data_IF_529405948197
#
_entry.id   IF_529405948197
#
_cell.length_a   1.000
_cell.length_b   1.000
_cell.length_c   1.000
_cell.angle_alpha   90.00
_cell.angle_beta   90.00
_cell.angle_gamma   90.00
#
_symmetry.space_group_name_H-M   'P 1'
#
loop_
_entity.id
_entity.type
_entity.pdbx_description
1 polymer ?
#
# COMPACT_ATOMS: atom_id res chain seq x y z
N UNK A 1 -33.48 -2.24 0.00
CA UNK A 1 -32.73 -0.95 -0.47
C UNK A 1 -32.75 0.77 -0.23
N UNK A 2 -34.07 0.94 -0.31
CA UNK A 2 -34.43 2.66 -0.15
C UNK A 2 -34.46 3.17 1.15
N UNK A 3 -34.31 1.93 2.11
CA UNK A 3 -34.64 2.73 3.12
C UNK A 3 -33.05 2.73 4.12
N UNK A 4 -31.89 2.06 3.72
CA UNK A 4 -30.78 2.52 4.38
C UNK A 4 -29.85 3.75 3.62
N UNK A 5 -30.10 3.74 2.16
CA UNK A 5 -30.16 5.54 1.45
C UNK A 5 -30.64 6.46 2.51
N UNK A 6 -31.67 6.25 3.23
CA UNK A 6 -32.63 7.37 3.57
C UNK A 6 -31.98 7.67 4.90
N UNK A 7 -31.12 6.35 5.71
CA UNK A 7 -30.64 6.27 6.86
C UNK A 7 -29.15 7.47 6.65
N UNK A 8 -28.14 6.89 5.38
CA UNK A 8 -26.99 7.49 5.11
C UNK A 8 -27.06 9.05 5.00
N UNK A 9 -27.92 9.55 3.91
CA UNK A 9 -28.59 10.47 3.82
C UNK A 9 -29.12 11.60 5.46
N UNK A 10 -29.52 11.04 6.25
CA UNK A 10 -30.08 11.41 6.82
C UNK A 10 -28.51 12.26 8.01
N UNK A 11 -27.78 11.12 8.02
CA UNK A 11 -25.96 11.04 8.33
C UNK A 11 -25.56 12.12 8.09
N UNK A 12 -25.50 12.24 6.74
CA UNK A 12 -24.44 13.41 6.52
C UNK A 12 -25.19 14.57 6.41
N UNK A 13 -26.73 15.06 7.03
CA UNK A 13 -27.24 16.27 7.03
C UNK A 13 -27.50 16.49 8.28
N UNK A 14 -26.38 15.98 9.17
CA UNK A 14 -26.39 16.61 10.12
C UNK A 14 -25.44 16.53 10.78
N UNK A 15 -24.29 16.49 9.69
CA UNK A 15 -22.94 17.55 9.74
C UNK A 15 -22.29 18.31 8.83
N UNK A 16 -23.64 18.40 8.11
CA UNK A 16 -23.41 19.96 7.07
C UNK A 16 -24.25 20.11 6.70
N UNK A 17 -24.73 21.36 6.49
CA UNK A 17 -25.78 22.43 6.25
C UNK A 17 -26.01 22.47 4.76
N UNK A 18 -26.07 21.01 4.11
CA UNK A 18 -26.12 21.43 2.62
C UNK A 18 -27.55 21.08 2.03
N UNK A 19 -27.64 21.50 1.26
CA UNK A 19 -29.66 21.56 0.73
C UNK A 19 -29.57 20.99 -0.56
N UNK A 20 -29.69 19.51 -1.30
CA UNK A 20 -29.64 19.09 -2.37
C UNK A 20 -31.34 18.92 -3.03
N UNK A 21 -31.44 19.35 -3.89
CA UNK A 21 -33.19 18.99 -4.22
C UNK A 21 -33.17 17.95 -5.34
N UNK A 22 -34.14 16.66 -5.53
CA UNK A 22 -33.73 15.78 -6.19
C UNK A 22 -34.13 16.33 -7.81
N UNK A 23 -33.67 16.22 -8.89
CA UNK A 23 -33.92 15.83 -10.24
C UNK A 23 -34.89 14.26 -10.66
N UNK A 24 -35.85 14.62 -11.08
CA UNK A 24 -36.99 13.35 -12.13
C UNK A 24 -36.50 13.44 -13.12
N UNK A 25 -36.10 12.19 -13.21
CA UNK A 25 -35.93 11.61 -15.01
C UNK A 25 -36.74 11.75 -15.97
N UNK A 26 -35.94 11.26 -17.25
CA UNK A 26 -36.53 10.99 -18.27
C UNK A 26 -36.47 9.73 -18.84
N UNK A 27 -37.45 8.42 -19.23
CA UNK A 27 -36.70 7.23 -19.93
C UNK A 27 -37.17 7.55 -21.24
N UNK A 28 -36.48 6.87 -22.35
CA UNK A 28 -36.86 6.69 -23.48
C UNK A 28 -36.14 5.37 -24.47
N UNK A 29 -36.90 4.82 -24.16
CA UNK A 29 -37.28 3.36 -25.00
C UNK A 29 -37.18 3.70 -26.46
N UNK A 30 -36.64 2.92 -27.50
CA UNK A 30 -36.88 2.23 -28.99
C UNK A 30 -35.90 2.23 -29.96
N UNK A 31 -36.04 0.76 -30.16
CA UNK A 31 -36.34 0.51 -31.68
C UNK A 31 -34.90 0.10 -32.54
N UNK A 32 -34.89 -1.20 -32.44
CA UNK A 32 -34.50 -1.88 -33.82
C UNK A 32 -34.69 -1.52 -35.06
N UNK A 33 -33.76 -1.67 -35.77
CA UNK A 33 -33.48 -2.33 -37.48
C UNK A 33 -32.85 -2.68 -38.47
N UNK A 34 -32.78 -3.54 -39.11
CA UNK A 34 -31.49 -4.37 -39.74
C UNK A 34 -31.54 -3.82 -41.06
N UNK A 35 -30.81 -3.70 -42.19
CA UNK A 35 -30.16 -3.13 -43.29
C UNK A 35 -29.42 -4.10 -43.82
N UNK A 36 -28.97 -5.32 -44.84
CA UNK A 36 -28.32 -5.64 -45.69
C UNK A 36 -27.49 -4.95 -46.98
N UNK A 37 -26.75 -4.95 -47.43
CA UNK A 37 -26.48 -4.61 -49.14
C UNK A 37 -24.78 -4.79 -49.13
N UNK A 38 -24.99 -5.54 -50.30
CA UNK A 38 -23.37 -6.21 -50.78
C UNK A 38 -22.30 -5.44 -51.34
N UNK A 39 -21.13 -5.64 -51.07
CA UNK A 39 -20.02 -5.64 -52.15
C UNK A 39 -20.35 -5.16 -53.49
N UNK A 40 -19.42 -4.78 -53.88
CA UNK A 40 -18.17 -5.20 -54.81
C UNK A 40 -16.70 -5.17 -54.95
N UNK A 41 -16.03 -6.26 -55.04
CA UNK A 41 -14.22 -6.45 -55.05
C UNK A 41 -13.82 -5.43 -56.52
N UNK A 42 -12.79 -5.44 -56.06
CA UNK A 42 -11.72 -5.03 -57.60
C UNK A 42 -10.58 -5.50 -57.08
N UNK A 43 -9.53 -6.15 -57.55
CA UNK A 43 -8.43 -7.10 -57.35
C UNK A 43 -7.13 -6.72 -58.69
N UNK A 44 -6.09 -7.03 -57.94
CA UNK A 44 -5.12 -6.39 -59.03
C UNK A 44 -3.65 -5.72 -58.73
N UNK A 45 -2.56 -5.61 -58.27
CA UNK A 45 -1.72 -6.87 -58.78
C UNK A 45 -0.22 -6.44 -58.30
N UNK A 46 0.56 -7.20 -57.50
CA UNK A 46 2.08 -7.36 -57.89
C UNK A 46 3.11 -5.92 -57.74
N UNK A 47 4.52 -6.60 -56.88
CA UNK A 47 5.77 -6.59 -56.99
C UNK A 47 6.57 -5.66 -56.34
N UNK A 48 7.18 -6.36 -55.19
CA UNK A 48 8.25 -6.14 -54.81
C UNK A 48 9.06 -5.09 -54.59
N UNK A 49 10.13 -5.23 -53.47
CA UNK A 49 11.09 -5.14 -53.01
C UNK A 49 11.43 -4.36 -51.63
N UNK A 50 12.20 -4.90 -50.44
CA UNK A 50 13.06 -4.98 -49.43
C UNK A 50 14.40 -4.42 -50.56
N UNK A 51 15.02 -3.15 -49.42
CA UNK A 51 15.97 -3.94 -48.44
C UNK A 51 15.96 -3.68 -47.21
N UNK A 52 16.64 -4.31 -46.11
CA UNK A 52 17.44 -4.33 -44.90
C UNK A 52 18.32 -3.26 -44.75
N UNK A 53 17.93 -2.80 -44.16
CA UNK A 53 19.43 -1.48 -43.21
C UNK A 53 19.66 -1.82 -41.97
N UNK A 54 20.66 -2.02 -41.21
CA UNK A 54 21.07 -2.52 -39.96
C UNK A 54 22.03 -1.64 -39.46
N UNK A 55 21.88 -1.94 -37.61
CA UNK A 55 21.86 -0.21 -37.43
C UNK A 55 23.37 0.08 -37.27
N UNK A 56 23.88 1.61 -37.49
CA UNK A 56 25.22 1.64 -37.03
C UNK A 56 25.26 2.83 -36.16
N UNK A 57 26.17 2.72 -34.99
CA UNK A 57 26.43 3.50 -33.56
C UNK A 57 26.79 4.65 -34.34
N UNK A 58 26.01 5.90 -32.96
CA UNK A 58 27.64 6.65 -32.55
C UNK A 58 26.86 6.89 -31.19
N UNK A 59 28.25 7.17 -30.63
CA UNK A 59 28.47 7.56 -29.13
C UNK A 59 28.95 8.53 -28.61
N UNK A 60 28.45 8.87 -27.41
CA UNK A 60 28.96 9.88 -26.65
C UNK A 60 29.06 11.46 -27.04
N UNK A 61 28.82 12.01 -25.35
CA UNK A 61 29.25 13.02 -25.27
C UNK A 61 28.46 14.25 -24.32
N UNK A 62 28.71 14.25 -22.92
CA UNK A 62 28.63 15.27 -22.13
C UNK A 62 28.03 14.60 -20.70
N UNK A 63 28.73 14.32 -19.64
CA UNK A 63 29.19 15.09 -18.41
C UNK A 63 30.03 14.75 -17.62
N UNK A 64 31.32 15.17 -17.78
CA UNK A 64 32.65 14.70 -16.95
C UNK A 64 33.27 16.38 -16.05
N UNK A 65 33.28 15.73 -15.11
CA UNK A 65 34.28 16.63 -14.12
C UNK A 65 33.67 17.54 -12.97
N UNK A 66 33.47 17.19 -11.63
CA UNK A 66 33.95 17.89 -10.87
C UNK A 66 34.23 16.78 -9.83
N UNK A 67 35.31 16.28 -9.28
CA UNK A 67 35.94 16.00 -8.10
C UNK A 67 37.29 15.71 -8.32
N UNK A 68 38.13 15.86 -7.95
CA UNK A 68 39.67 15.85 -7.83
C UNK A 68 40.42 15.20 -7.05
N UNK A 69 41.36 14.44 -7.93
CA UNK A 69 41.94 13.05 -6.80
C UNK A 69 42.83 13.73 -5.18
N UNK A 70 43.15 13.27 -4.60
CA UNK A 70 44.14 13.56 -3.38
C UNK A 70 43.91 11.70 -2.98
N UNK A 71 45.02 10.92 -3.48
CA UNK A 71 45.91 9.75 -2.94
C UNK A 71 46.54 10.54 -1.87
N UNK A 72 46.18 9.67 -0.83
CA UNK A 72 47.42 9.99 0.50
C UNK A 72 46.85 8.13 1.36
N UNK A 73 48.15 7.35 1.16
CA UNK A 73 48.41 5.89 1.55
C UNK A 73 48.04 5.51 2.49
N UNK A 74 47.73 4.31 3.17
CA UNK A 74 47.66 3.67 4.40
C UNK A 74 48.20 4.20 5.79
N UNK A 75 47.26 3.90 6.54
CA UNK A 75 47.64 3.41 7.59
C UNK A 75 45.94 2.50 8.58
N UNK A 76 46.28 1.63 8.70
CA UNK A 76 45.31 0.12 9.29
C UNK A 76 45.60 0.89 11.23
N UNK A 77 44.57 0.74 11.36
CA UNK A 77 44.27 0.78 13.29
C UNK A 77 43.23 -0.60 13.23
N UNK A 78 43.05 -0.85 13.94
CA UNK A 78 42.47 -2.32 14.91
C UNK A 78 41.81 -1.28 16.02
N UNK A 79 40.55 -0.69 16.18
CA UNK A 79 39.52 -0.45 16.68
C UNK A 79 38.60 0.11 16.73
N UNK A 80 38.16 0.13 15.42
CA UNK A 80 36.56 0.48 15.21
C UNK A 80 35.50 -0.49 15.24
N UNK A 81 34.72 -0.27 16.00
CA UNK A 81 33.32 -1.32 15.46
C UNK A 81 32.83 -0.56 15.23
N UNK A 82 32.90 -0.86 13.72
CA UNK A 82 31.81 -0.29 12.67
C UNK A 82 30.69 -0.99 12.78
N UNK A 83 29.67 -0.66 13.68
CA UNK A 83 28.48 -1.14 13.89
C UNK A 83 27.46 -0.43 12.36
N UNK A 84 27.95 -1.87 11.59
CA UNK A 84 27.30 -2.42 10.42
C UNK A 84 25.70 -1.41 10.16
N UNK A 85 25.16 -0.67 9.55
CA UNK A 85 24.17 -0.10 9.34
C UNK A 85 22.95 -1.10 9.16
N UNK A 86 21.91 -0.97 9.61
CA UNK A 86 20.98 -2.31 9.69
C UNK A 86 20.12 -2.02 8.22
N UNK A 87 20.84 -2.78 6.76
CA UNK A 87 20.38 -3.16 6.02
C UNK A 87 18.65 -3.49 6.15
N UNK A 88 17.38 -2.93 5.51
CA UNK A 88 16.15 -3.07 5.53
C UNK A 88 15.88 -5.07 5.42
N UNK A 89 16.57 -5.58 4.40
CA UNK A 89 16.35 -7.15 3.99
C UNK A 89 17.35 -7.99 5.46
N UNK A 90 18.08 -7.52 5.78
CA UNK A 90 18.88 -7.74 7.10
C UNK A 90 17.88 -7.80 8.72
N UNK A 91 17.50 -6.65 8.67
CA UNK A 91 16.77 -6.56 10.11
C UNK A 91 15.25 -7.15 9.72
N UNK A 92 14.30 -7.56 9.17
CA UNK A 92 13.57 -8.50 8.19
C UNK A 92 13.86 -9.77 8.17
N UNK A 93 14.96 -10.34 8.13
CA UNK A 93 15.46 -11.61 8.03
C UNK A 93 15.81 -12.07 9.48
N UNK A 94 16.26 -11.41 10.12
CA UNK A 94 16.87 -11.20 11.72
C UNK A 94 15.92 -11.67 12.93
N UNK A 95 14.60 -10.50 11.82
CA UNK A 95 13.30 -10.31 12.83
C UNK A 95 12.81 -12.03 12.43
N UNK A 96 12.31 -12.73 11.38
CA UNK A 96 11.86 -13.28 11.07
C UNK A 96 12.35 -14.46 11.60
N UNK A 97 13.49 -14.85 12.42
CA UNK A 97 14.17 -16.21 13.09
C UNK A 97 13.62 -15.93 14.43
N UNK A 98 13.70 -14.77 14.88
CA UNK A 98 13.19 -14.44 16.58
C UNK A 98 11.70 -15.01 16.50
N UNK A 99 11.00 -14.91 15.60
CA UNK A 99 9.47 -15.50 15.58
C UNK A 99 9.08 -16.76 15.26
N UNK A 100 10.23 -17.34 14.32
CA UNK A 100 10.55 -18.66 14.28
C UNK A 100 9.54 -19.76 13.00
N UNK A 101 9.09 -18.55 11.85
CA UNK A 101 8.08 -19.24 11.10
C UNK A 101 7.96 -17.85 10.15
N UNK A 102 8.37 -17.95 8.85
CA UNK A 102 8.69 -17.06 7.90
C UNK A 102 6.83 -16.59 7.55
N UNK A 103 6.60 -15.87 8.12
CA UNK A 103 4.91 -15.49 7.66
C UNK A 103 5.32 -15.36 5.76
N UNK A 104 5.84 -15.25 5.49
CA UNK A 104 5.86 -15.13 3.80
C UNK A 104 5.14 -16.22 3.79
N UNK A 105 5.06 -17.40 4.31
CA UNK A 105 4.84 -19.41 4.06
C UNK A 105 3.37 -19.41 3.92
N UNK A 106 2.19 -18.30 4.71
CA UNK A 106 0.98 -18.37 4.97
C UNK A 106 -0.06 -17.53 3.96
N UNK A 107 0.53 -16.32 3.91
CA UNK A 107 -0.09 -16.13 2.63
C UNK A 107 0.73 -16.19 1.37
N UNK A 108 1.40 -16.93 1.27
CA UNK A 108 1.59 -17.93 0.00
C UNK A 108 0.60 -18.92 0.39
N UNK A 109 0.42 -19.27 1.42
CA UNK A 109 -0.55 -20.72 1.11
C UNK A 109 -2.24 -20.47 1.14
N UNK A 110 -2.28 -19.35 1.26
CA UNK A 110 -3.71 -18.72 1.32
C UNK A 110 -3.70 -18.54 -0.54
N UNK A 111 -2.28 -17.93 -1.06
CA UNK A 111 -2.73 -17.60 -2.35
C UNK A 111 -2.17 -18.97 -3.22
N UNK A 112 -1.83 -20.02 -2.57
CA UNK A 112 -1.22 -21.30 -3.65
C UNK A 112 -2.64 -21.98 -2.88
N UNK A 113 -3.59 -21.80 -2.93
CA UNK A 113 -5.14 -22.74 -2.65
C UNK A 113 -5.41 -22.98 -3.79
N UNK A 114 -5.72 -24.28 -4.21
CA UNK A 114 -6.54 -24.75 -5.31
C UNK A 114 -7.60 -23.49 -6.25
N UNK A 115 -8.22 -22.42 -5.11
CA UNK A 115 -8.91 -21.45 -5.73
C UNK A 115 -8.08 -20.38 -6.61
N UNK A 116 -7.18 -19.84 -5.86
CA UNK A 116 -6.17 -18.82 -6.00
C UNK A 116 -5.26 -19.20 -7.37
N UNK A 117 -5.18 -20.62 -7.28
CA UNK A 117 -4.32 -21.35 -8.57
C UNK A 117 -4.96 -21.38 -10.09
N UNK A 118 -6.20 -21.26 -9.47
CA UNK A 118 -7.44 -20.61 -10.84
C UNK A 118 -6.96 -19.46 -11.12
N UNK A 119 -7.36 -18.58 -10.38
CA UNK A 119 -6.59 -16.96 -10.02
C UNK A 119 -5.86 -17.00 -11.07
N UNK A 120 -4.62 -17.84 -10.51
CA UNK A 120 -3.32 -17.34 -11.65
C UNK A 120 -3.05 -17.83 -13.19
N UNK A 121 -4.04 -18.48 -13.40
CA UNK A 121 -4.52 -18.82 -15.02
C UNK A 121 -5.30 -17.85 -15.26
N UNK A 122 -6.02 -16.54 -14.88
CA UNK A 122 -6.67 -15.98 -14.99
C UNK A 122 -5.89 -14.48 -15.25
N UNK A 123 -4.98 -14.36 -14.20
CA UNK A 123 -3.51 -12.96 -14.38
C UNK A 123 -3.65 -13.41 -15.64
N UNK A 124 -2.51 -14.09 -15.95
CA UNK A 124 -2.22 -14.67 -16.95
C UNK A 124 -2.97 -14.03 -18.44
N UNK A 125 -3.99 -14.26 -18.48
CA UNK A 125 -4.47 -13.44 -19.47
C UNK A 125 -4.54 -11.66 -19.70
N UNK A 126 -4.14 -11.12 -18.78
CA UNK A 126 -4.10 -10.33 -18.37
C UNK A 126 -2.82 -9.54 -18.62
N UNK A 127 -1.73 -10.56 -18.87
CA UNK A 127 -0.18 -9.94 -19.91
C UNK A 127 -0.47 -9.72 -21.14
N UNK A 128 0.39 -8.28 -21.02
CA UNK A 128 -0.01 -7.70 -21.96
C UNK A 128 -0.92 -6.25 -21.93
N UNK A 129 -1.61 -6.28 -21.13
CA UNK A 129 -2.36 -4.92 -20.75
C UNK A 129 -1.59 -4.18 -19.24
N UNK A 130 -2.11 -3.31 -19.39
CA UNK A 130 -1.87 -2.39 -18.42
C UNK A 130 -2.55 -2.54 -17.16
N UNK A 131 -3.19 -3.51 -17.00
CA UNK A 131 -4.32 -3.50 -15.36
C UNK A 131 -3.51 -4.00 -14.12
N UNK A 132 -4.29 -3.10 -13.52
CA UNK A 132 -3.09 -2.72 -11.87
C UNK A 132 -2.95 -3.96 -10.96
N UNK A 133 -3.51 -5.14 -11.47
CA UNK A 133 -3.84 -6.00 -10.68
C UNK A 133 -2.34 -7.02 -11.37
N UNK A 134 -1.59 -6.88 -12.53
CA UNK A 134 -0.73 -7.42 -12.77
C UNK A 134 0.86 -7.17 -11.83
N UNK A 135 0.30 -5.20 -11.55
CA UNK A 135 1.52 -4.88 -10.79
C UNK A 135 1.39 -5.10 -8.79
N UNK A 136 -0.55 -5.30 -8.24
CA UNK A 136 -0.45 -5.85 -7.55
C UNK A 136 0.10 -7.74 -7.20
N UNK A 137 -0.19 -8.21 -8.01
CA UNK A 137 0.55 -9.96 -8.46
C UNK A 137 1.69 -9.68 -8.24
N UNK A 138 2.68 -8.97 -9.02
CA UNK A 138 3.71 -9.20 -9.09
C UNK A 138 4.75 -8.36 -8.14
N UNK A 139 3.73 -7.25 -6.79
CA UNK A 139 3.98 -7.00 -5.55
C UNK A 139 4.20 -8.19 -4.79
N UNK A 140 3.08 -8.76 -4.73
CA UNK A 140 2.85 -10.07 -4.17
C UNK A 140 3.73 -11.36 -4.23
N UNK A 141 4.03 -11.31 -5.45
CA UNK A 141 5.13 -12.54 -5.87
C UNK A 141 6.86 -12.22 -5.66
N UNK A 142 7.07 -10.85 -6.41
CA UNK A 142 8.55 -10.44 -6.85
C UNK A 142 8.93 -9.90 -5.72
N UNK A 143 8.07 -9.36 -4.78
CA UNK A 143 9.08 -7.84 -3.72
C UNK A 143 8.56 -8.96 -2.46
N UNK A 144 8.15 -10.70 -2.55
CA UNK A 144 8.27 -11.26 -1.36
C UNK A 144 10.28 -11.41 -0.45
N UNK A 145 11.28 -10.77 -0.93
CA UNK A 145 12.31 -10.69 -0.68
C UNK A 145 12.29 -9.09 0.33
N UNK A 146 11.71 -8.49 0.20
CA UNK A 146 11.46 -6.68 0.43
C UNK A 146 10.53 -6.30 1.36
N UNK A 147 9.52 -6.65 0.51
CA UNK A 147 7.97 -5.84 1.22
C UNK A 147 6.80 -7.01 1.34
N UNK A 148 6.82 -8.39 1.82
CA UNK A 148 6.40 -9.38 1.98
C UNK A 148 6.05 -9.91 3.55
N UNK A 149 4.99 -9.01 4.13
CA UNK A 149 4.45 -9.41 5.53
C UNK A 149 5.39 -8.70 6.66
N UNK A 150 5.33 -7.89 6.63
CA UNK A 150 6.48 -6.64 7.51
C UNK A 150 4.65 -6.27 8.51
N UNK A 151 3.54 -6.60 8.42
CA UNK A 151 2.11 -6.38 9.43
C UNK A 151 2.28 -7.71 10.44
N UNK A 152 2.12 -8.40 9.82
CA UNK A 152 1.87 -9.41 10.35
C UNK A 152 3.56 -9.98 11.30
N UNK A 153 4.43 -9.64 10.98
CA UNK A 153 5.79 -9.55 11.73
C UNK A 153 5.74 -8.93 12.93
N UNK A 154 5.54 -7.78 12.43
CA UNK A 154 5.24 -6.91 13.48
C UNK A 154 4.33 -6.90 14.94
N UNK A 155 3.01 -7.77 14.57
CA UNK A 155 2.50 -8.13 15.27
C UNK A 155 2.83 -9.24 16.22
N UNK A 156 3.77 -10.26 15.25
CA UNK A 156 4.23 -11.13 16.12
C UNK A 156 5.51 -10.73 17.27
N UNK A 157 6.45 -9.91 16.72
CA UNK A 157 7.52 -9.17 17.31
C UNK A 157 7.07 -8.45 18.51
N UNK A 158 5.91 -7.73 18.59
CA UNK A 158 5.17 -7.07 19.45
C UNK A 158 4.22 -8.38 20.40
N UNK A 159 3.83 -9.30 20.45
CA UNK A 159 2.87 -10.40 21.30
C UNK A 159 4.71 -10.73 21.73
N UNK A 160 5.35 -10.95 20.96
CA UNK A 160 6.58 -11.77 21.65
C UNK A 160 7.71 -11.01 22.61
N UNK A 161 7.53 -9.65 22.63
CA UNK A 161 8.19 -8.43 23.37
C UNK A 161 6.99 -7.81 24.18
N UNK A 162 5.89 -8.16 24.49
CA UNK A 162 5.11 -7.78 25.52
C UNK A 162 4.84 -9.26 26.67
N UNK A 163 5.28 -10.41 25.75
CA UNK A 163 5.19 -12.21 26.38
C UNK A 163 3.56 -11.96 26.95
N UNK A 164 3.35 -13.01 27.75
CA UNK A 164 2.05 -13.72 27.93
C UNK A 164 1.75 -13.37 29.50
N UNK A 165 0.59 -12.56 30.19
CA UNK A 165 0.13 -12.11 31.63
C UNK A 165 -0.20 -14.10 32.29
N UNK A 166 -0.62 -14.89 31.72
CA UNK A 166 -0.67 -16.50 31.63
C UNK A 166 -0.53 -17.37 31.00
N UNK A 167 0.83 -17.94 31.86
CA UNK A 167 1.34 -19.27 31.17
C UNK A 167 0.87 -20.41 30.75
N UNK A 168 -0.28 -20.60 31.63
CA UNK A 168 -1.07 -22.07 31.70
C UNK A 168 -1.78 -22.05 30.51
N UNK A 169 -2.13 -20.97 29.89
CA UNK A 169 -2.97 -20.82 28.79
C UNK A 169 -1.50 -21.34 27.27
N UNK A 170 -0.62 -21.00 27.39
CA UNK A 170 0.66 -21.85 26.35
C UNK A 170 0.92 -23.23 26.81
N UNK A 171 0.35 -23.78 28.10
CA UNK A 171 0.79 -25.01 28.26
C UNK A 171 -0.40 -26.52 27.39
N UNK A 172 -1.77 -25.20 27.22
CA UNK A 172 -2.69 -26.26 25.88
C UNK A 172 -1.96 -25.89 24.78
N UNK A 173 -1.14 -25.23 23.94
CA UNK A 173 -0.70 -25.18 23.14
C UNK A 173 0.00 -26.04 22.22
N UNK A 174 0.05 -26.15 21.25
CA UNK A 174 0.64 -27.49 20.22
C UNK A 174 1.99 -27.58 20.77
N UNK A 175 3.24 -28.67 20.47
CA UNK A 175 3.97 -28.72 21.57
C UNK A 175 4.99 -28.30 20.44
N UNK A 176 4.61 -27.53 19.07
CA UNK A 176 5.06 -26.50 18.20
C UNK A 176 5.36 -25.35 18.57
N UNK A 177 4.77 -24.77 19.12
CA UNK A 177 4.10 -23.58 20.10
C UNK A 177 4.87 -22.97 20.77
N UNK A 178 5.32 -23.84 21.80
CA UNK A 178 6.21 -23.71 23.35
C UNK A 178 7.37 -22.75 22.88
N UNK A 179 8.68 -23.00 21.89
CA UNK A 179 9.76 -22.30 21.80
C UNK A 179 9.71 -20.74 21.62
N UNK A 180 8.27 -20.71 20.78
CA UNK A 180 8.68 -19.05 20.76
C UNK A 180 7.92 -18.18 21.16
N UNK A 181 7.10 -18.76 22.24
CA UNK A 181 7.24 -17.17 23.32
C UNK A 181 5.63 -16.58 22.39
N UNK A 182 4.82 -17.49 21.90
CA UNK A 182 3.65 -16.55 20.66
C UNK A 182 2.90 -17.65 20.78
N UNK A 183 1.13 -17.40 20.79
CA UNK A 183 -0.13 -18.18 20.79
C UNK A 183 -0.62 -18.48 19.56
N UNK A 184 -0.72 -19.40 19.64
CA UNK A 184 -1.91 -19.52 17.72
C UNK A 184 -2.74 -18.98 17.09
N UNK A 185 -3.42 -18.17 18.54
CA UNK A 185 -4.46 -17.13 18.24
C UNK A 185 -3.66 -15.89 17.58
N UNK A 186 -2.42 -15.61 18.44
CA UNK A 186 -1.83 -13.92 17.68
C UNK A 186 -1.13 -14.46 16.41
N UNK A 187 -0.67 -15.63 16.12
CA UNK A 187 -0.57 -16.26 15.28
C UNK A 187 -1.25 -16.13 13.76
N UNK A 188 -2.41 -16.77 14.43
CA UNK A 188 -3.88 -16.38 13.52
C UNK A 188 -4.41 -14.96 13.16
N UNK A 189 -3.67 -14.26 13.69
CA UNK A 189 -4.16 -12.63 14.18
C UNK A 189 -2.73 -12.12 13.32
N UNK A 190 -2.22 -12.22 13.34
CA UNK A 190 -0.96 -11.74 12.26
C UNK A 190 -1.32 -12.12 10.74
N UNK A 191 -1.68 -14.01 10.29
CA UNK A 191 -1.64 -14.08 9.34
C UNK A 191 -3.36 -13.26 8.41
N UNK A 192 -4.74 -12.97 9.32
CA UNK A 192 -5.60 -12.37 9.41
C UNK A 192 -5.50 -10.89 9.26
N UNK A 193 -4.81 -10.64 9.66
CA UNK A 193 -3.97 -9.03 9.45
C UNK A 193 -3.37 -8.77 8.41
N UNK A 194 -2.67 -9.76 7.37
CA UNK A 194 -1.74 -9.89 6.23
C UNK A 194 -3.05 -9.92 5.14
N UNK A 195 -3.97 -11.02 5.64
CA UNK A 195 -4.68 -11.11 4.41
C UNK A 195 -5.93 -10.19 4.05
N UNK A 196 -6.29 -9.55 5.68
CA UNK A 196 -7.12 -7.93 5.16
C UNK A 196 -6.57 -7.03 4.74
N UNK A 197 -4.82 -6.83 4.26
CA UNK A 197 -3.85 -6.01 3.66
C UNK A 197 -3.82 -6.08 2.84
N UNK A 198 -3.85 -7.65 2.19
CA UNK A 198 -3.65 -8.14 0.88
C UNK A 198 -4.95 -7.97 -0.19
N UNK A 199 -6.25 -8.28 0.53
CA UNK A 199 -7.75 -8.25 -0.01
C UNK A 199 -7.86 -6.31 -0.31
N UNK A 200 -6.83 -5.73 0.38
CA UNK A 200 -7.63 -3.91 -0.08
C UNK A 200 -6.57 -3.87 -0.85
N UNK A 201 -5.17 -4.41 -1.01
CA UNK A 201 -4.37 -3.92 -2.20
C UNK A 201 -4.87 -4.68 -3.70
N UNK A 202 -5.54 -5.89 -3.60
CA UNK A 202 -6.42 -6.30 -4.62
C UNK A 202 -7.17 -5.31 -5.16
N UNK A 203 -8.25 -4.61 -4.34
CA UNK A 203 -9.57 -4.19 -4.31
C UNK A 203 -8.85 -2.87 -4.88
N UNK A 204 -7.78 -2.23 -4.66
CA UNK A 204 -7.36 -1.02 -4.91
C UNK A 204 -6.93 -0.94 -6.33
N UNK A 205 -6.69 -2.46 -6.90
CA UNK A 205 -6.34 -2.68 -8.82
C UNK A 205 -7.27 -2.78 -9.42
N UNK A 206 -8.82 -2.21 -9.19
CA UNK A 206 -9.49 -2.22 -10.09
C UNK A 206 -9.84 -1.16 -10.07
N UNK A 207 -10.25 -0.71 -12.03
CA UNK A 207 -10.03 0.50 -12.60
C UNK A 207 -11.20 1.08 -13.36
N UNK A 208 -11.47 2.02 -13.26
CA UNK A 208 -12.96 3.07 -13.94
C UNK A 208 -12.24 2.42 -15.59
N UNK A 209 -13.28 1.93 -16.25
CA UNK A 209 -12.87 1.18 -17.83
C UNK A 209 -14.02 2.32 -18.58
N UNK A 210 -13.29 3.49 -19.25
CA UNK A 210 -14.33 4.17 -20.57
C UNK A 210 -14.42 3.35 -22.23
N UNK A 211 -15.43 3.03 -22.75
CA UNK A 211 -14.81 2.35 -23.96
C UNK A 211 -14.25 3.50 -25.00
N UNK A 212 -14.09 4.79 -24.46
CA UNK A 212 -13.57 5.55 -25.40
C UNK A 212 -11.98 4.79 -25.60
N UNK A 213 -11.36 4.81 -24.64
CA UNK A 213 -9.98 4.51 -23.78
C UNK A 213 -8.89 3.41 -24.69
N UNK A 214 -10.24 2.47 -25.05
CA UNK A 214 -9.67 1.11 -25.62
C UNK A 214 -10.27 0.72 -27.19
N UNK A 215 -9.73 1.87 -27.92
CA UNK A 215 -10.08 1.50 -29.63
C UNK A 215 -9.84 -0.19 -29.99
N UNK A 216 -9.20 -0.99 -29.02
CA UNK A 216 -9.46 -2.80 -29.65
C UNK A 216 -10.93 -3.10 -28.22
N UNK A 217 -11.63 -3.82 -29.05
CA UNK A 217 -12.61 -4.45 -28.24
C UNK A 217 -12.42 -5.49 -27.35
N UNK A 218 -10.99 -6.37 -28.05
CA UNK A 218 -10.46 -7.28 -27.01
C UNK A 218 -9.54 -7.09 -25.71
N UNK A 219 -8.77 -5.65 -25.64
CA UNK A 219 -8.63 -5.15 -24.66
C UNK A 219 -9.35 -5.12 -23.37
N UNK A 220 -10.36 -4.17 -23.81
CA UNK A 220 -11.31 -3.85 -23.24
C UNK A 220 -12.09 -5.09 -21.92
N UNK A 221 -12.30 -6.30 -22.96
CA UNK A 221 -12.61 -7.13 -22.21
C UNK A 221 -11.96 -7.42 -21.45
N UNK A 222 -10.70 -8.06 -21.94
CA UNK A 222 -9.35 -8.56 -20.58
C UNK A 222 -9.30 -7.61 -19.52
N UNK A 223 -9.20 -6.05 -19.80
CA UNK A 223 -9.10 -5.06 -18.71
C UNK A 223 -10.56 -5.42 -17.99
N UNK A 224 -11.59 -5.48 -18.17
CA UNK A 224 -12.75 -5.75 -17.57
C UNK A 224 -13.12 -7.16 -16.63
N UNK A 225 -12.39 -7.90 -17.54
CA UNK A 225 -11.96 -9.30 -16.98
C UNK A 225 -11.04 -9.16 -15.83
N UNK A 226 -9.80 -8.27 -15.61
CA UNK A 226 -8.98 -8.03 -14.83
C UNK A 226 -10.30 -7.55 -13.50
N UNK A 227 -10.79 -6.70 -13.80
CA UNK A 227 -11.64 -6.20 -12.74
C UNK A 227 -12.44 -6.99 -11.70
N UNK A 228 -13.39 -7.66 -12.82
CA UNK A 228 -13.63 -9.00 -12.19
C UNK A 228 -12.97 -10.04 -11.27
N UNK A 229 -11.53 -10.28 -11.51
CA UNK A 229 -10.88 -11.29 -11.02
C UNK A 229 -9.88 -10.76 -9.56
N UNK A 230 -9.70 -9.10 -9.52
CA UNK A 230 -9.66 -8.28 -8.62
C UNK A 230 -10.76 -8.42 -7.82
N UNK A 231 -12.55 -8.03 -8.13
CA UNK A 231 -13.22 -7.95 -6.75
C UNK A 231 -13.09 -9.33 -6.32
N UNK A 232 -13.42 -10.52 -7.18
CA UNK A 232 -13.42 -12.03 -6.32
C UNK A 232 -12.53 -12.34 -5.71
N UNK A 233 -11.15 -12.33 -6.01
CA UNK A 233 -10.27 -12.53 -4.92
C UNK A 233 -9.96 -11.80 -3.98
N UNK A 234 -10.02 -10.61 -4.29
CA UNK A 234 -10.37 -9.93 -2.82
C UNK A 234 -11.50 -10.01 -1.55
N UNK A 235 -12.30 -10.11 -2.42
CA UNK A 235 -13.51 -10.99 -1.31
C UNK A 235 -13.86 -12.31 -0.81
N UNK A 236 -12.96 -13.33 -1.39
CA UNK A 236 -12.13 -14.35 -1.09
C UNK A 236 -11.20 -14.68 0.12
N UNK A 237 -10.32 -13.24 0.08
CA UNK A 237 -9.32 -12.97 1.08
C UNK A 237 -9.98 -12.17 2.50
N UNK A 238 -10.99 -11.70 2.06
CA UNK A 238 -11.82 -11.21 3.03
C UNK A 238 -12.73 -11.61 3.57
N UNK A 239 -13.47 -12.96 3.12
CA UNK A 239 -13.97 -13.85 3.53
C UNK A 239 -13.17 -14.97 4.52
N UNK A 240 -12.06 -15.19 3.97
CA UNK A 240 -11.36 -16.12 5.06
C UNK A 240 -10.64 -15.38 6.25
N UNK A 241 -10.50 -14.10 5.93
CA UNK A 241 -10.26 -13.25 7.67
C UNK A 241 -11.20 -13.12 8.25
N UNK A 242 -12.43 -12.73 7.52
CA UNK A 242 -13.61 -13.00 8.55
C UNK A 242 -13.64 -14.60 9.74
N UNK A 243 -13.49 -15.22 8.60
CA UNK A 243 -14.06 -17.16 9.07
C UNK A 243 -12.91 -16.82 10.11
N UNK A 244 -11.38 -16.26 10.18
CA UNK A 244 -10.36 -16.75 10.82
C UNK A 244 -10.84 -15.95 12.70
N UNK A 245 -11.23 -14.54 11.98
CA UNK A 245 -11.25 -13.73 13.23
C UNK A 245 -12.57 -14.23 14.34
N UNK A 246 -13.52 -15.38 13.34
CA UNK A 246 -14.41 -15.49 14.53
C UNK A 246 -14.17 -16.96 14.57
N UNK A 247 -12.82 -17.75 14.44
CA UNK A 247 -12.11 -18.62 15.13
C UNK A 247 -11.66 -18.21 16.27
N UNK A 248 -10.93 -17.11 16.19
CA UNK A 248 -10.36 -16.52 17.52
C UNK A 248 -11.05 -16.57 18.75
N UNK A 249 -12.66 -16.32 17.99
CA UNK A 249 -13.78 -16.31 19.74
C UNK A 249 -13.28 -15.03 20.83
N UNK A 250 -12.89 -14.36 20.47
CA UNK A 250 -12.65 -13.15 20.96
C UNK A 250 -13.43 -11.86 20.54
N UNK A 251 -14.30 -11.44 21.08
CA UNK A 251 -15.44 -10.07 20.61
C UNK A 251 -14.67 -8.73 20.23
N UNK A 252 -13.65 -8.68 21.50
CA UNK A 252 -12.91 -7.54 20.78
C UNK A 252 -12.02 -7.12 20.48
N UNK A 253 -11.31 -8.22 19.65
CA UNK A 253 -10.42 -8.54 18.81
C UNK A 253 -11.65 -8.73 17.50
N UNK A 254 -12.76 -9.19 17.40
CA UNK A 254 -13.34 -8.93 16.22
C UNK A 254 -14.05 -7.85 15.99
N UNK A 255 -14.58 -7.15 17.34
CA UNK A 255 -14.77 -5.57 17.06
C UNK A 255 -13.27 -4.74 16.28
N UNK A 256 -11.94 -4.66 16.95
CA UNK A 256 -11.28 -4.21 16.88
C UNK A 256 -10.64 -4.26 15.03
N UNK A 257 -10.85 -5.62 14.81
CA UNK A 257 -10.42 -5.73 13.10
C UNK A 257 -11.44 -5.29 12.27
N UNK A 258 -12.46 -5.31 12.37
CA UNK A 258 -13.39 -5.04 11.37
C UNK A 258 -14.24 -3.47 11.27
N UNK A 259 -13.72 -3.16 12.51
CA UNK A 259 -13.82 -1.08 12.73
C UNK A 259 -12.50 -0.77 11.27
N UNK A 260 -11.50 -1.46 11.55
CA UNK A 260 -10.27 -1.19 10.58
C UNK A 260 -10.50 -1.56 8.83
N UNK A 261 -11.63 -2.65 8.85
CA UNK A 261 -12.01 -3.32 7.55
C UNK A 261 -13.07 -1.75 6.96
N UNK A 262 -13.66 -1.66 7.95
CA UNK A 262 -14.51 -0.04 7.93
C UNK A 262 -13.82 1.41 7.47
N UNK A 263 -12.85 1.49 8.48
CA UNK A 263 -12.29 2.28 8.47
C UNK A 263 -11.17 2.43 6.66
N UNK A 264 -10.83 1.01 5.70
CA UNK A 264 -10.52 1.05 4.53
C UNK A 264 -11.33 1.50 3.66
N UNK A 265 -12.43 1.31 3.61
CA UNK A 265 -13.39 1.80 2.93
C UNK A 265 -13.87 3.14 3.20
N UNK A 266 -14.00 3.52 4.46
CA UNK A 266 -14.05 5.32 4.61
C UNK A 266 -12.52 6.23 3.64
N UNK A 267 -11.93 5.50 3.74
CA UNK A 267 -10.75 6.35 3.42
C UNK A 267 -10.48 6.39 1.64
N UNK A 268 -11.35 5.42 0.99
CA UNK A 268 -11.83 5.45 -0.44
C UNK A 268 -12.35 6.65 -0.87
N UNK A 269 -13.42 7.78 0.38
CA UNK A 269 -14.20 8.36 -0.37
C UNK A 269 -13.98 9.44 0.67
N UNK A 270 -12.37 9.46 1.11
CA UNK A 270 -11.93 11.08 1.93
C UNK A 270 -11.17 11.80 0.65
N UNK A 271 -11.58 12.83 0.88
CA UNK A 271 -11.44 14.53 -0.10
C UNK A 271 -11.74 14.15 -1.51
N UNK A 272 -11.23 15.58 -2.77
CA UNK A 272 -11.76 15.30 -3.76
C UNK A 272 -10.73 14.11 -4.67
N UNK A 273 -11.35 13.83 -5.65
CA UNK A 273 -11.13 12.94 -6.92
C UNK A 273 -10.82 12.52 -7.94
N UNK A 274 -9.99 12.20 -8.85
CA UNK A 274 -10.63 12.27 -10.20
C UNK A 274 -11.67 11.28 -10.64
N UNK A 275 -11.60 11.37 -11.92
CA UNK A 275 -12.75 10.05 -12.70
C UNK A 275 -11.55 8.67 -12.32
N UNK A 276 -10.48 8.54 -12.36
CA UNK A 276 -9.97 7.48 -11.64
C UNK A 276 -10.12 6.85 -10.32
N UNK A 277 -10.53 8.22 -9.59
CA UNK A 277 -10.69 7.59 -7.74
C UNK A 277 -9.29 8.27 -7.42
N UNK A 278 -8.58 8.75 -8.36
CA UNK A 278 -6.55 9.28 -7.63
C UNK A 278 -7.08 10.28 -6.79
N UNK A 279 -6.67 11.07 -5.64
CA UNK A 279 -7.15 12.08 -4.73
C UNK A 279 -6.51 13.32 -5.52
N UNK A 280 -6.73 14.38 -5.48
CA UNK A 280 -6.48 15.81 -5.56
C UNK A 280 -6.69 16.57 -4.15
N UNK A 281 -5.46 17.32 -3.85
CA UNK A 281 -5.17 18.03 -3.15
C UNK A 281 -6.09 19.60 -3.08
N UNK A 282 -6.49 19.61 -2.01
CA UNK A 282 -7.36 20.39 -2.17
C UNK A 282 -6.91 22.56 -1.37
N UNK A 283 -7.35 23.26 -1.69
CA UNK A 283 -6.72 24.97 -0.90
C UNK A 283 -6.50 24.54 0.70
N UNK A 284 -7.41 24.21 1.61
CA UNK A 284 -7.17 23.60 2.98
C UNK A 284 -6.94 22.56 3.55
N UNK A 285 -6.05 21.53 2.62
CA UNK A 285 -5.44 20.70 3.22
C UNK A 285 -4.43 20.68 3.86
N UNK A 286 -4.54 20.13 5.05
CA UNK A 286 -3.54 20.44 6.09
C UNK A 286 -2.75 18.65 6.45
N UNK A 287 -2.00 18.96 7.14
CA UNK A 287 -1.26 17.68 7.49
C UNK A 287 -2.00 16.54 8.67
N UNK A 288 -3.14 17.34 8.86
CA UNK A 288 -4.36 16.82 9.87
C UNK A 288 -5.08 15.68 8.64
N UNK A 289 -5.19 16.61 7.58
CA UNK A 289 -6.05 15.66 6.52
C UNK A 289 -5.25 14.52 6.12
N UNK A 290 -4.04 15.19 5.78
CA UNK A 290 -2.91 13.74 5.76
C UNK A 290 -2.50 12.63 6.72
N UNK A 291 -2.59 13.09 7.75
CA UNK A 291 -2.93 12.02 8.67
C UNK A 291 -4.22 11.39 9.02
N UNK A 292 -4.99 11.54 8.74
CA UNK A 292 -6.58 11.53 8.93
C UNK A 292 -6.42 10.31 7.84
N UNK A 293 -6.59 10.77 6.42
CA UNK A 293 -6.46 9.93 5.32
C UNK A 293 -5.82 8.38 5.46
N UNK A 294 -4.44 8.99 5.99
CA UNK A 294 -3.25 8.09 6.17
C UNK A 294 -3.73 6.79 7.31
N UNK A 295 -4.30 7.36 8.03
CA UNK A 295 -4.82 6.48 9.45
C UNK A 295 -5.69 5.18 8.98
N UNK A 296 -6.74 5.94 8.08
CA UNK A 296 -7.85 5.19 7.79
C UNK A 296 -7.38 3.86 6.39
N UNK A 297 -6.17 4.73 5.69
CA UNK A 297 -5.99 3.61 4.16
C UNK A 297 -5.27 2.79 4.95
N UNK A 298 -4.62 2.75 6.11
CA UNK A 298 -3.13 1.92 6.29
C UNK A 298 -2.88 2.07 7.65
N UNK A 299 -3.39 2.94 8.77
CA UNK A 299 -2.50 2.50 9.85
C UNK A 299 -3.73 2.41 11.22
N UNK A 300 -4.98 2.29 10.74
CA UNK A 300 -5.74 1.77 11.38
C UNK A 300 -6.17 -0.08 11.88
N UNK A 301 -5.49 -0.60 10.76
CA UNK A 301 -5.02 -2.54 10.60
C UNK A 301 -3.63 -2.22 11.47
N UNK A 302 -2.64 -1.67 11.25
CA UNK A 302 -1.77 -1.75 11.94
C UNK A 302 -2.10 -1.43 13.22
N UNK A 303 -2.65 -0.34 13.88
CA UNK A 303 -2.53 0.20 15.18
C UNK A 303 -3.52 -0.92 16.27
N UNK A 304 -4.76 -1.28 15.63
CA UNK A 304 -5.76 -2.06 15.92
C UNK A 304 -5.12 -3.80 16.05
N UNK A 305 -4.35 -4.11 15.58
CA UNK A 305 -4.00 -5.51 15.22
C UNK A 305 -2.63 -5.57 16.45
N UNK A 306 -2.12 -4.23 16.79
CA UNK A 306 -0.92 -4.11 17.57
C UNK A 306 -1.89 -4.14 18.79
N UNK A 307 -2.67 -3.56 19.04
CA UNK A 307 -3.89 -3.97 20.17
C UNK A 307 -4.41 -5.26 20.59
N UNK A 308 -4.96 -5.43 19.45
CA UNK A 308 -5.88 -6.89 19.75
C UNK A 308 -5.05 -7.97 19.96
N UNK A 309 -3.46 -7.76 19.60
CA UNK A 309 -2.28 -8.88 19.90
C UNK A 309 -2.24 -9.14 21.28
N UNK A 310 -2.28 -7.69 21.91
CA UNK A 310 -2.52 -7.61 23.35
C UNK A 310 -3.71 -7.98 24.34
N UNK A 311 -4.52 -7.49 23.54
CA UNK A 311 -6.17 -8.09 24.48
C UNK A 311 -6.07 -9.86 24.34
N UNK A 312 -5.49 -10.67 22.86
CA UNK A 312 -4.94 -12.12 22.70
C UNK A 312 -4.02 -12.81 24.23
N UNK A 313 -3.00 -11.87 24.56
CA UNK A 313 -2.52 -12.60 25.95
C UNK A 313 -3.08 -11.50 26.98
N UNK A 314 -3.61 -11.16 27.06
CA UNK A 314 -4.66 -10.59 28.51
C UNK A 314 -3.73 -9.44 29.45
N UNK A 315 -3.11 -8.42 28.53
CA UNK A 315 -2.83 -7.30 29.41
C UNK A 315 -3.43 -6.53 29.26
N UNK A 316 -3.26 -5.21 30.88
CA UNK A 316 -3.98 -4.42 31.02
C UNK A 316 -4.27 -3.34 29.75
N UNK A 317 -5.54 -2.62 29.49
CA UNK A 317 -5.83 -1.83 29.10
C UNK A 317 -4.64 -0.79 28.61
N UNK A 318 -4.18 -0.44 29.64
CA UNK A 318 -3.03 0.68 29.29
C UNK A 318 -1.95 0.22 28.17
N UNK A 319 -1.39 -1.00 28.54
CA UNK A 319 -0.46 -1.98 27.88
C UNK A 319 -1.13 -2.17 26.51
N UNK A 320 -2.86 -2.45 26.17
CA UNK A 320 -3.18 -2.49 25.05
C UNK A 320 -3.01 -0.71 23.69
N UNK A 321 -3.68 -0.04 25.20
CA UNK A 321 -2.85 1.24 24.17
C UNK A 321 -2.09 1.74 23.60
N UNK A 322 -0.86 1.38 24.33
CA UNK A 322 0.72 1.29 24.22
C UNK A 322 0.80 0.40 22.79
N UNK A 323 0.24 -0.84 22.58
CA UNK A 323 0.17 -1.67 21.51
C UNK A 323 -0.49 -0.91 20.27
N UNK A 324 -2.01 0.26 20.48
CA UNK A 324 -2.52 1.16 19.24
C UNK A 324 -1.37 2.04 19.35
N UNK A 325 -1.15 2.81 19.75
CA UNK A 325 -0.16 4.06 19.94
C UNK A 325 1.31 3.47 19.11
N UNK A 326 1.82 2.11 19.28
CA UNK A 326 2.92 1.69 18.26
C UNK A 326 2.62 1.75 16.96
N UNK A 327 1.75 0.87 16.91
CA UNK A 327 1.24 0.36 15.79
C UNK A 327 0.58 1.53 14.85
N UNK A 328 0.73 2.96 15.41
CA UNK A 328 -0.07 3.94 14.20
C UNK A 328 1.09 4.82 14.33
N UNK A 329 1.75 5.19 15.04
CA UNK A 329 3.03 5.45 15.04
C UNK A 329 3.84 4.73 13.61
N UNK A 330 4.17 3.87 13.96
CA UNK A 330 4.88 2.84 12.94
C UNK A 330 4.21 3.29 11.40
N UNK A 331 2.90 2.68 11.32
CA UNK A 331 2.56 3.17 10.29
C UNK A 331 1.99 4.49 9.83
N UNK A 332 2.28 5.43 10.11
CA UNK A 332 2.97 6.74 9.80
C UNK A 332 4.00 7.18 9.40
N UNK A 333 4.92 6.37 10.17
CA UNK A 333 6.57 6.87 9.55
C UNK A 333 6.44 5.83 8.11
N UNK A 334 6.26 4.65 8.14
CA UNK A 334 6.06 4.20 6.75
C UNK A 334 5.27 4.68 6.22
N UNK A 335 4.02 4.97 5.99
CA UNK A 335 3.37 6.27 5.00
C UNK A 335 4.26 7.48 4.40
N UNK A 336 4.78 7.92 5.37
CA UNK A 336 5.44 9.14 4.87
C UNK A 336 7.07 8.74 4.58
N UNK A 337 7.51 7.37 4.77
CA UNK A 337 8.65 6.71 4.11
C UNK A 337 8.06 6.37 2.23
N UNK A 338 6.92 5.65 2.07
CA UNK A 338 6.46 5.45 0.72
C UNK A 338 6.13 6.41 0.32
N UNK A 339 5.75 7.56 0.89
CA UNK A 339 5.32 9.00 0.23
C UNK A 339 6.82 9.44 -0.68
N UNK A 340 7.92 8.94 0.45
CA UNK A 340 9.06 9.85 -0.46
C UNK A 340 9.64 9.17 -1.33
N UNK A 341 9.43 7.91 -1.72
CA UNK A 341 9.94 6.83 -2.62
C UNK A 341 9.94 7.48 -4.42
N UNK A 342 9.11 8.20 -4.88
CA UNK A 342 9.37 8.95 -6.03
C UNK A 342 10.42 10.20 -6.15
N UNK A 343 10.50 10.62 -4.72
CA UNK A 343 11.72 11.30 -4.97
C UNK A 343 13.20 11.04 -5.11
N UNK A 344 13.15 9.69 -3.94
CA UNK A 344 14.45 9.30 -3.65
C UNK A 344 15.17 7.66 -4.59
N UNK A 345 14.03 7.24 -4.90
CA UNK A 345 14.74 5.87 -6.27
C UNK A 345 14.29 6.05 -7.17
N UNK A 346 15.20 7.20 -7.51
CA UNK A 346 15.24 7.64 -9.04
C UNK A 346 15.58 6.13 -10.07
N UNK A 347 15.79 5.03 -9.48
CA UNK A 347 15.96 3.96 -10.51
C UNK A 347 14.94 3.16 -10.51
N UNK A 348 13.78 2.89 -9.64
CA UNK A 348 12.79 1.94 -9.55
C UNK A 348 11.49 3.23 -9.69
N UNK A 349 11.73 4.76 -9.54
CA UNK A 349 10.67 5.80 -10.12
C UNK A 349 10.87 7.25 -11.14
N UNK A 350 11.98 6.82 -12.31
CA UNK A 350 12.31 7.76 -13.24
C UNK A 350 11.67 8.90 -12.90
N UNK A 351 11.93 10.26 -13.25
CA UNK A 351 11.34 11.86 -13.39
C UNK A 351 9.86 11.01 -14.26
N UNK A 352 9.02 11.30 -14.02
CA UNK A 352 7.87 11.60 -14.74
C UNK A 352 6.94 10.28 -14.34
N UNK A 353 7.30 9.46 -13.31
CA UNK A 353 6.77 8.14 -12.45
C UNK A 353 5.20 9.22 -11.98
N UNK A 354 4.49 9.00 -12.12
CA UNK A 354 2.95 8.79 -11.44
C UNK A 354 3.13 8.79 -9.95
N UNK A 355 2.82 9.53 -8.97
CA UNK A 355 2.49 9.59 -7.41
C UNK A 355 1.58 9.96 -6.65
N UNK A 356 1.29 9.89 -5.49
CA UNK A 356 0.10 10.28 -4.36
C UNK A 356 0.25 12.25 -4.57
N UNK A 357 -1.22 12.45 -5.20
CA UNK A 357 -0.79 14.14 -5.36
C UNK A 357 -1.28 15.15 -3.91
N UNK A 358 -1.79 13.72 -3.01
CA UNK A 358 -2.24 13.92 -1.40
C UNK A 358 -0.65 13.13 -0.62
N UNK A 359 0.25 12.91 -1.39
CA UNK A 359 1.32 12.65 -0.29
C UNK A 359 2.21 13.71 0.42
N UNK A 360 2.57 13.05 1.59
CA UNK A 360 3.80 14.63 2.57
C UNK A 360 4.34 15.34 1.65
N UNK A 361 5.11 15.09 0.81
CA UNK A 361 6.41 15.93 0.55
C UNK A 361 5.35 16.93 -0.73
N UNK A 362 3.96 16.48 -1.31
CA UNK A 362 3.20 17.32 -2.05
C UNK A 362 3.06 18.73 -1.40
N UNK A 363 2.21 17.98 -0.47
CA UNK A 363 1.13 18.46 1.03
C UNK A 363 2.18 19.41 1.33
N UNK A 364 3.57 19.15 1.86
CA UNK A 364 4.58 20.25 2.42
C UNK A 364 4.87 20.98 1.97
N UNK A 365 5.56 20.74 0.74
CA UNK A 365 5.72 22.20 -0.51
C UNK A 365 4.67 22.79 -0.62
N UNK A 366 3.39 22.23 -1.28
CA UNK A 366 1.94 23.24 -1.32
C UNK A 366 1.79 24.53 -0.38
N UNK A 367 2.10 24.24 1.41
CA UNK A 367 2.22 25.06 2.67
C UNK A 367 2.93 26.22 2.03
N UNK A 368 4.45 26.11 1.74
CA UNK A 368 5.22 27.08 1.41
C UNK A 368 4.99 28.13 -0.05
N UNK A 369 4.22 27.06 -1.09
CA UNK A 369 4.88 26.97 -2.48
C UNK A 369 2.90 26.67 -3.17
N UNK A 370 2.11 28.09 -2.68
CA UNK A 370 0.89 27.84 -2.88
C UNK A 370 0.32 27.44 -4.44
N UNK A 371 1.37 28.52 -4.99
CA UNK A 371 1.52 28.15 -6.76
C UNK A 371 1.07 26.79 -7.46
N UNK A 372 1.93 25.66 -7.12
CA UNK A 372 1.86 24.35 -7.60
C UNK A 372 0.49 23.90 -7.12
N UNK A 373 -0.03 24.27 -6.25
CA UNK A 373 -1.46 23.68 -6.04
C UNK A 373 -2.19 24.47 -6.88
N UNK A 374 -2.23 25.40 -7.13
CA UNK A 374 -3.44 26.05 -8.48
C UNK A 374 -3.12 24.96 -9.57
N UNK A 375 -1.63 24.81 -9.62
CA UNK A 375 -1.08 24.12 -11.33
C UNK A 375 -1.58 22.09 -10.92
N UNK A 376 -1.80 22.01 -9.74
CA UNK A 376 -2.46 20.68 -9.83
C UNK A 376 -3.88 20.48 -9.83
N UNK A 377 -4.27 21.39 -9.25
CA UNK A 377 -6.10 21.33 -9.18
C UNK A 377 -6.22 21.89 -10.63
N UNK A 378 -5.27 22.66 -11.92
CA UNK A 378 -5.72 22.66 -13.22
C UNK A 378 -5.99 21.44 -13.85
N UNK A 379 -5.92 20.25 -13.40
CA UNK A 379 -5.99 19.04 -14.10
C UNK A 379 -7.26 18.02 -14.83
N UNK A 380 -8.08 19.58 -13.88
CA UNK A 380 -9.69 18.80 -14.71
C UNK A 380 -10.10 17.48 -13.91
N UNK A 381 -10.60 16.62 -14.85
CA UNK A 381 -11.15 15.22 -14.46
C UNK A 381 -10.37 14.41 -14.89
N UNK A 382 -9.04 14.63 -14.44
CA UNK A 382 -8.07 13.31 -15.03
C UNK A 382 -6.41 13.79 -14.27
N UNK A 383 -5.92 13.46 -13.68
CA UNK A 383 -4.49 13.94 -13.17
C UNK A 383 -3.77 13.22 -14.10
N UNK A 384 -3.97 12.61 -15.29
CA UNK A 384 -3.02 12.66 -16.73
C UNK A 384 -2.57 13.68 -17.39
N UNK A 385 -3.58 14.66 -16.70
CA UNK A 385 -3.14 15.80 -18.16
C UNK A 385 -2.29 16.74 -16.84
N UNK A 386 -1.61 16.61 -15.97
CA UNK A 386 -0.78 16.97 -15.38
C UNK A 386 0.98 16.23 -15.57
N UNK A 387 1.97 17.40 -15.67
CA UNK A 387 3.34 16.76 -15.77
C UNK A 387 4.10 16.17 -14.88
N UNK A 388 3.81 15.04 -14.32
CA UNK A 388 4.45 14.55 -13.64
C UNK A 388 6.20 14.70 -13.42
N UNK A 389 6.65 14.75 -14.47
CA UNK A 389 8.03 15.53 -14.52
C UNK A 389 8.39 16.74 -13.87
N UNK A 390 7.39 17.44 -14.43
CA UNK A 390 7.74 19.07 -13.62
C UNK A 390 7.51 19.13 -12.28
N UNK A 391 6.05 18.39 -11.98
CA UNK A 391 6.07 18.59 -10.28
C UNK A 391 7.16 17.76 -9.62
N UNK A 392 7.44 16.41 -10.21
CA UNK A 392 8.63 15.87 -9.53
C UNK A 392 9.56 17.61 -9.04
N UNK A 393 10.25 17.85 -10.26
CA UNK A 393 11.39 18.72 -10.57
C UNK A 393 11.06 19.80 -9.23
N UNK A 394 10.14 20.32 -9.32
CA UNK A 394 9.68 21.52 -8.58
C UNK A 394 9.47 20.86 -6.85
N UNK A 395 9.37 19.79 -6.73
CA UNK A 395 8.94 19.55 -5.35
C UNK A 395 10.72 18.99 -4.62
N UNK A 396 11.40 18.48 -5.80
CA UNK A 396 12.79 18.02 -5.33
C UNK A 396 13.76 19.57 -4.79
N UNK A 397 13.18 20.57 -5.79
CA UNK A 397 14.18 21.27 -5.43
C UNK A 397 13.76 23.12 -4.17
N UNK A 398 12.65 22.13 -3.93
CA UNK A 398 11.54 22.64 -2.73
C UNK A 398 11.83 22.33 -1.25
N UNK A 399 11.12 22.71 -0.33
CA UNK A 399 10.98 21.97 1.16
C UNK A 399 10.48 20.56 1.04
N UNK A 400 9.86 20.05 0.33
CA UNK A 400 9.19 19.49 0.71
C UNK A 400 9.55 17.76 0.68
N UNK A 401 10.79 17.71 0.30
CA UNK A 401 11.15 16.71 0.58
C UNK A 401 11.65 16.36 1.91
N UNK A 402 12.30 17.36 1.80
CA UNK A 402 13.15 17.29 3.39
C UNK A 402 12.27 16.99 4.42
N UNK A 403 11.04 18.09 4.43
CA UNK A 403 10.23 18.12 5.57
C UNK A 403 9.55 16.52 5.88
N UNK A 404 9.27 15.75 4.57
CA UNK A 404 8.47 14.39 4.45
C UNK A 404 9.91 13.74 5.34
N UNK A 405 10.60 13.65 4.71
CA UNK A 405 11.91 13.24 5.43
C UNK A 405 11.88 13.16 7.26
N UNK A 406 11.50 14.50 7.60
CA UNK A 406 11.86 14.51 8.82
C UNK A 406 10.39 14.45 9.65
N UNK A 407 9.32 14.51 8.58
CA UNK A 407 7.75 13.45 9.29
C UNK A 407 8.26 12.64 9.55
N UNK A 408 8.84 11.57 8.48
CA UNK A 408 9.22 10.44 8.69
C UNK A 408 10.27 9.71 10.04
N UNK A 409 10.75 10.75 10.31
CA UNK A 409 11.80 10.40 11.48
C UNK A 409 11.04 10.65 12.76
N UNK A 410 10.10 11.82 13.23
CA UNK A 410 9.24 12.20 13.98
C UNK A 410 8.30 11.05 14.36
N UNK A 411 7.73 10.69 13.21
CA UNK A 411 6.92 8.92 13.74
C UNK A 411 7.79 8.10 14.08
N UNK A 412 8.81 7.58 13.71
CA UNK A 412 9.83 6.66 13.93
C UNK A 412 10.06 6.35 15.27
N UNK A 413 10.82 7.85 15.89
CA UNK A 413 11.10 7.89 17.15
C UNK A 413 9.53 7.92 18.07
N UNK A 414 8.49 8.85 17.76
CA UNK A 414 7.22 8.21 18.44
C UNK A 414 7.11 7.02 18.80
N UNK A 415 7.43 5.83 17.50
CA UNK A 415 7.25 4.36 17.57
C UNK A 415 8.47 3.91 18.49
N UNK A 416 9.63 4.45 18.66
CA UNK A 416 10.76 4.01 19.95
C UNK A 416 10.35 4.31 21.10
N UNK A 417 9.53 5.54 21.35
CA UNK A 417 9.40 5.64 22.61
C UNK A 417 8.55 5.34 23.25
N UNK A 418 7.44 4.62 22.62
CA UNK A 418 6.09 3.73 23.23
C UNK A 418 7.16 2.48 22.96
N UNK A 419 8.06 1.62 21.82
CA UNK A 419 8.45 0.57 22.73
C UNK A 419 9.27 0.70 23.84
N UNK A 420 9.65 1.96 24.67
CA UNK A 420 10.93 1.49 25.40
C UNK A 420 9.94 1.14 26.95
N UNK A 421 8.52 1.25 26.83
CA UNK A 421 7.85 0.57 27.83
C UNK A 421 7.87 -0.62 27.54
N UNK A 422 8.14 -1.31 26.78
CA UNK A 422 8.12 -2.86 26.68
C UNK A 422 9.65 -3.44 27.31
N UNK A 423 9.43 -4.52 28.38
CA UNK A 423 10.53 -5.05 28.75
C UNK A 423 11.53 -5.35 27.37
N UNK A 424 13.15 -4.79 27.71
CA UNK A 424 14.22 -5.51 27.01
C UNK A 424 14.26 -7.21 26.66
N UNK A 425 13.29 -7.15 25.02
CA UNK A 425 13.99 -8.63 24.46
C UNK A 425 14.55 -9.10 22.99
N UNK A 426 15.01 -9.69 22.88
CA UNK A 426 15.45 -10.16 21.07
C UNK A 426 13.97 -9.20 20.24
N UNK A 427 13.15 -9.71 20.65
CA UNK A 427 11.70 -8.84 19.63
C UNK A 427 11.68 -7.63 19.74
N UNK A 428 11.83 -6.95 21.04
CA UNK A 428 11.94 -5.24 21.24
C UNK A 428 13.21 -4.91 20.42
N UNK A 429 14.50 -5.20 20.39
CA UNK A 429 15.38 -4.62 19.73
C UNK A 429 15.18 -5.15 17.93
N UNK A 430 14.53 -6.33 17.42
CA UNK A 430 14.19 -5.99 16.15
C UNK A 430 13.13 -5.32 15.32
N UNK A 431 12.31 -4.79 16.50
CA UNK A 431 11.31 -3.82 16.00
C UNK A 431 11.88 -2.44 16.01
N UNK A 432 12.84 -2.30 16.67
CA UNK A 432 14.05 -0.94 16.64
C UNK A 432 14.35 -1.07 15.41
N UNK A 433 15.16 -2.36 15.21
CA UNK A 433 16.18 -2.36 14.19
C UNK A 433 14.92 -2.54 12.72
N UNK A 434 14.07 -2.78 13.05
CA UNK A 434 12.80 -2.78 11.64
C UNK A 434 12.84 -1.08 11.71
N UNK A 435 12.24 -0.29 12.75
CA UNK A 435 12.44 1.26 12.62
C UNK A 435 13.33 1.79 12.29
N UNK A 436 14.78 1.69 12.76
CA UNK A 436 15.85 2.07 12.12
C UNK A 436 15.82 1.80 10.45
N UNK A 437 15.86 0.79 10.38
CA UNK A 437 15.80 0.62 8.64
C UNK A 437 14.23 1.45 8.13
N UNK A 438 13.58 1.58 8.56
CA UNK A 438 12.93 2.86 7.84
C UNK A 438 13.54 4.37 7.81
N UNK A 439 14.38 4.28 8.99
CA UNK A 439 14.77 5.92 8.90
C UNK A 439 15.97 5.98 7.53
N UNK A 440 16.80 5.07 7.37
CA UNK A 440 17.63 5.09 6.96
C UNK A 440 17.38 4.95 5.14
N UNK A 441 16.75 6.06 4.89
CA UNK A 441 16.80 6.75 3.46
C UNK A 441 17.34 7.12 3.20
N UNK A 442 18.89 6.77 2.71
CA UNK A 442 20.15 7.10 2.00
C UNK A 442 19.60 6.84 0.29
#
# INVERSE_FOLDING_TARGET
>A
MSRNISFLAKKLRLHKGLNISPVSGVVHDVGSKTRSRDVPSRTMSNMSKTPSISPTSYADGLFGSLVSDQQLTQQSNPNQTVTKKPDWNRAVSDAEKIVGYPTSYLSLRCLLSDEISNIAVHVRKLVGTSHPLLKTAKRLIYNGRNNMQTRGLIVLLLSKAAGHMNPEELEVADEQDKPAGVSHSQRSLAEITEMIHTAHLIHKGVVNLTPSDFPDGNTLQDMTFGNKIAILSGDYLLSNACTGLAALKNSKVVELISTSISDFMEAEFIGVQDTQSNAIPTKNMTMEEWAARNYLAAGSLMAKSCQATLVLAGHSEDMQQKGFEFGKQIAYSWQAHADLQPFLDLYRCPPGTQFDLCSAPVLLHCQQHPELLDYIQSCGDSIDNLDFKYLHQTIMQGPGVKQGLELCMQHARKALDVLADFERSDAREALENIIHAIMECD
#
